data_IF_909881020102
#
_entry.id   IF_909881020102
#
_cell.length_a   1.000
_cell.length_b   1.000
_cell.length_c   1.000
_cell.angle_alpha   90.00
_cell.angle_beta   90.00
_cell.angle_gamma   90.00
#
_symmetry.space_group_name_H-M   'P 1'
#
loop_
_entity.id
_entity.type
_entity.pdbx_description
1 polymer ?
#
# COMPACT_ATOMS: atom_id res chain seq x y z
N UNK A 1 -9.47 -7.01 -18.99
CA UNK A 1 -8.45 -6.59 -17.57
C UNK A 1 -8.11 -7.65 -16.81
N UNK A 2 -7.08 -7.34 -15.62
CA UNK A 2 -7.15 -8.01 -14.94
C UNK A 2 -8.04 -7.88 -13.65
N UNK A 3 -8.16 -8.82 -12.75
CA UNK A 3 -9.60 -8.63 -11.41
C UNK A 3 -7.86 -8.13 -10.46
N UNK A 4 -9.08 -7.58 -9.42
CA UNK A 4 -8.61 -6.86 -8.33
C UNK A 4 -7.80 -8.32 -7.53
N UNK A 5 -8.37 -9.03 -7.70
CA UNK A 5 -7.86 -10.38 -6.99
C UNK A 5 -6.87 -10.98 -7.56
N UNK A 6 -6.36 -10.82 -8.98
CA UNK A 6 -5.45 -11.04 -10.29
C UNK A 6 -3.92 -10.46 -9.45
N UNK A 7 -4.97 -8.93 -9.47
CA UNK A 7 -3.42 -7.48 -9.05
C UNK A 7 -3.14 -8.12 -7.47
N UNK A 8 -3.96 -8.44 -6.83
CA UNK A 8 -3.29 -8.44 -5.47
C UNK A 8 -2.49 -9.74 -5.09
N UNK A 9 -2.78 -11.17 -6.66
CA UNK A 9 -1.93 -11.85 -6.59
C UNK A 9 -0.35 -11.59 -7.25
N UNK A 10 -0.75 -10.84 -8.29
CA UNK A 10 0.49 -10.77 -9.12
C UNK A 10 1.44 -9.30 -8.21
N UNK A 11 0.93 -8.65 -6.73
CA UNK A 11 1.90 -8.31 -6.45
C UNK A 11 2.22 -8.98 -4.60
N UNK A 12 1.46 -10.06 -4.62
CA UNK A 12 1.93 -11.12 -3.82
C UNK A 12 3.56 -12.26 -4.35
N UNK A 13 3.25 -12.24 -5.45
CA UNK A 13 4.42 -13.18 -6.66
C UNK A 13 5.38 -12.09 -6.90
N UNK A 14 5.04 -10.56 -7.14
CA UNK A 14 5.85 -9.41 -7.38
C UNK A 14 7.40 -9.36 -6.17
N UNK A 15 6.28 -9.64 -4.71
CA UNK A 15 7.04 -9.10 -3.80
C UNK A 15 8.27 -10.31 -2.99
N UNK A 16 7.61 -11.71 -3.31
CA UNK A 16 8.19 -13.00 -3.15
C UNK A 16 9.25 -13.04 -3.95
N UNK A 17 9.77 -12.80 -4.82
CA UNK A 17 10.96 -12.42 -5.72
C UNK A 17 12.37 -11.88 -4.65
N UNK A 18 13.36 -13.19 -4.91
CA UNK A 18 14.66 -12.62 -4.11
C UNK A 18 15.38 -11.49 -4.61
N UNK A 19 14.88 -11.14 -5.89
CA UNK A 19 15.84 -9.61 -5.99
C UNK A 19 14.87 -8.39 -6.25
N UNK A 20 13.45 -8.72 -5.45
CA UNK A 20 12.75 -7.48 -5.45
C UNK A 20 12.93 -6.22 -4.85
N UNK A 21 13.00 -4.97 -5.16
CA UNK A 21 13.66 -4.06 -4.75
C UNK A 21 12.26 -2.67 -4.81
N UNK A 22 11.80 -2.58 -3.59
CA UNK A 22 10.65 -1.22 -3.25
C UNK A 22 11.42 -0.04 -4.01
N UNK A 23 12.24 0.22 -3.71
CA UNK A 23 13.15 1.48 -3.79
C UNK A 23 12.74 1.54 -5.56
N UNK A 24 13.28 1.06 -6.11
CA UNK A 24 13.43 0.62 -7.30
C UNK A 24 11.60 1.07 -8.00
N UNK A 25 10.98 -0.02 -7.90
CA UNK A 25 9.47 0.40 -8.36
C UNK A 25 9.18 1.85 -7.96
N UNK A 26 9.53 1.98 -6.62
CA UNK A 26 8.97 3.74 -6.50
C UNK A 26 9.74 4.66 -7.14
N UNK A 27 10.86 4.74 -7.43
CA UNK A 27 11.64 5.78 -8.33
C UNK A 27 10.96 5.70 -10.07
N UNK A 28 10.26 4.47 -10.21
CA UNK A 28 9.16 4.65 -11.35
C UNK A 28 8.25 5.13 -11.46
N UNK A 29 7.80 5.59 -10.57
CA UNK A 29 6.35 6.35 -10.22
C UNK A 29 5.98 7.83 -10.44
N UNK A 30 7.35 7.76 -10.16
CA UNK A 30 7.06 9.81 -11.13
C UNK A 30 6.96 10.32 -12.33
N UNK A 31 7.48 8.70 -13.22
CA UNK A 31 7.06 8.70 -14.85
C UNK A 31 5.61 8.49 -15.12
N UNK A 32 4.91 8.18 -14.81
CA UNK A 32 3.94 7.32 -14.70
C UNK A 32 2.61 8.85 -14.90
N UNK A 33 1.66 8.63 -15.61
CA UNK A 33 0.43 9.69 -15.64
C UNK A 33 0.06 10.15 -14.37
N UNK A 34 -0.01 11.57 -14.24
CA UNK A 34 -0.44 12.15 -12.72
C UNK A 34 -1.74 11.88 -12.18
N UNK A 35 -2.68 11.06 -13.09
CA UNK A 35 -3.91 10.53 -12.39
C UNK A 35 -3.52 9.23 -11.81
N UNK A 36 -2.75 8.70 -12.12
CA UNK A 36 -2.36 7.35 -12.15
C UNK A 36 -1.36 6.89 -10.56
N UNK A 37 -0.40 8.10 -10.58
CA UNK A 37 0.36 8.24 -9.72
C UNK A 37 -0.51 8.49 -8.38
N UNK A 38 -1.76 9.41 -8.69
CA UNK A 38 -2.65 9.33 -7.46
C UNK A 38 -3.71 8.18 -6.94
N UNK A 39 -4.14 7.71 -8.25
CA UNK A 39 -4.95 6.34 -7.80
C UNK A 39 -3.80 5.01 -7.13
N UNK A 40 -2.16 5.16 -7.65
CA UNK A 40 -1.25 3.96 -6.72
C UNK A 40 -1.16 4.71 -5.25
N UNK A 41 -1.27 6.05 -4.78
CA UNK A 41 -1.16 6.50 -3.57
C UNK A 41 -2.67 6.05 -3.21
N UNK A 42 -3.88 5.97 -3.37
CA UNK A 42 -5.13 5.48 -2.38
C UNK A 42 -5.14 4.07 -2.86
N UNK A 43 -4.23 3.48 -3.38
CA UNK A 43 -4.29 1.59 -3.11
C UNK A 43 -2.93 1.26 -2.16
N UNK A 44 -2.40 2.09 -2.04
CA UNK A 44 -0.98 2.27 -0.90
C UNK A 44 -1.88 2.47 0.50
N UNK A 45 -2.63 3.42 0.23
CA UNK A 45 -3.26 4.42 1.70
C UNK A 45 -4.41 3.03 2.18
N UNK A 46 -5.23 2.40 1.09
CA UNK A 46 -6.00 1.43 1.38
C UNK A 46 -5.34 0.10 2.18
N UNK A 47 -4.21 -0.23 1.14
CA UNK A 47 -3.51 -1.74 1.98
C UNK A 47 -2.75 -1.16 3.40
N UNK A 48 -2.15 0.06 3.83
CA UNK A 48 -2.25 0.46 4.81
C UNK A 48 -3.69 0.44 5.85
N UNK A 49 -4.19 0.60 5.34
CA UNK A 49 -5.74 0.96 6.10
C UNK A 49 -5.97 -0.44 6.86
N UNK A 50 -6.01 -1.57 6.20
CA UNK A 50 -6.33 -2.68 6.17
C UNK A 50 -5.16 -3.53 7.02
N UNK A 51 -3.83 -3.15 6.75
CA UNK A 51 -2.56 -4.01 7.68
C UNK A 51 -3.08 -3.02 9.19
N UNK A 52 -3.06 -1.98 9.18
CA UNK A 52 -3.71 -1.60 10.51
C UNK A 52 -4.44 -1.47 11.12
N UNK A 53 -5.78 -2.16 10.51
CA UNK A 53 -6.88 -2.36 11.44
C UNK A 53 -6.93 -3.44 12.96
N UNK A 54 -7.42 -2.92 13.49
CA UNK A 54 -7.58 -3.58 14.99
C UNK A 54 -7.72 -5.24 14.71
N UNK A 55 -8.22 -5.85 14.11
CA UNK A 55 -8.82 -6.80 13.66
C UNK A 55 -7.49 -7.70 13.31
N UNK A 56 -6.71 -6.99 11.87
CA UNK A 56 -5.53 -7.66 11.22
C UNK A 56 -4.87 -8.44 12.25
N UNK A 57 -4.81 -9.96 12.17
CA UNK A 57 -4.28 -11.10 12.13
C UNK A 57 -2.77 -10.95 12.20
N UNK A 58 -1.93 -10.59 13.01
CA UNK A 58 0.10 -10.50 13.18
C UNK A 58 0.40 -12.07 13.70
N UNK A 59 1.70 -12.11 13.55
CA UNK A 59 2.73 -12.67 13.79
C UNK A 59 4.09 -11.96 13.95
N UNK A 60 5.15 -12.41 14.69
CA UNK A 60 6.34 -11.73 14.78
C UNK A 60 6.75 -11.40 13.59
N UNK A 61 7.16 -11.87 12.07
CA UNK A 61 6.91 -11.20 11.39
C UNK A 61 6.46 -9.86 10.04
N UNK A 62 5.35 -10.09 10.85
CA UNK A 62 4.45 -8.94 10.34
C UNK A 62 4.40 -7.75 11.22
N UNK A 63 4.31 -8.20 12.81
CA UNK A 63 3.97 -6.91 13.83
C UNK A 63 4.57 -5.54 13.63
N UNK A 64 5.44 -5.32 13.58
CA UNK A 64 6.27 -4.14 13.03
C UNK A 64 5.69 -3.64 12.29
N UNK A 65 5.17 -4.35 10.94
CA UNK A 65 4.62 -3.06 10.05
C UNK A 65 2.87 -3.33 10.09
N UNK A 66 2.45 -3.96 11.30
CA UNK A 66 1.39 -3.46 11.67
C UNK A 66 0.86 -2.47 12.73
N UNK A 67 2.07 -2.34 13.72
CA UNK A 67 2.31 -1.22 14.72
C UNK A 67 2.29 -0.15 13.67
N UNK A 68 3.44 0.30 13.23
CA UNK A 68 3.60 1.13 12.16
C UNK A 68 2.42 1.53 11.65
N UNK A 69 1.58 0.91 10.40
CA UNK A 69 0.56 1.19 9.81
C UNK A 69 -0.51 1.36 10.78
N UNK A 70 -0.40 0.83 11.77
CA UNK A 70 -1.13 1.45 12.87
C UNK A 70 -1.29 2.96 13.28
N UNK A 71 -0.08 3.34 13.76
CA UNK A 71 0.11 5.08 13.55
C UNK A 71 0.16 5.72 12.55
N UNK A 72 0.31 5.26 11.14
CA UNK A 72 -0.05 6.13 10.32
C UNK A 72 -1.55 6.15 10.04
N UNK A 73 -2.69 5.40 9.87
CA UNK A 73 -4.22 5.03 10.15
C UNK A 73 -4.42 6.31 11.32
N UNK A 74 -4.01 6.20 12.52
CA UNK A 74 -4.14 7.39 13.42
C UNK A 74 -4.03 8.73 13.08
N UNK A 75 -2.73 8.99 12.37
CA UNK A 75 -2.11 10.28 12.14
C UNK A 75 -3.05 10.40 11.12
N UNK A 76 -3.49 9.58 9.87
CA UNK A 76 -4.42 9.88 8.48
C UNK A 76 -5.50 10.27 8.93
N UNK A 77 -6.31 9.70 10.59
CA UNK A 77 -7.74 9.96 10.96
C UNK A 77 -7.45 11.62 11.49
N UNK A 78 -6.29 11.79 12.30
CA UNK A 78 -6.44 13.05 12.30
C UNK A 78 -5.56 14.80 11.37
N UNK A 79 -5.52 14.27 10.59
CA UNK A 79 -4.10 15.01 9.87
C UNK A 79 -4.35 14.79 8.41
N UNK A 80 -5.18 13.74 7.67
CA UNK A 80 -5.23 13.12 6.23
C UNK A 80 -6.05 14.48 5.32
N UNK A 81 -5.72 14.65 4.06
CA UNK A 81 -6.11 15.59 2.98
C UNK A 81 -7.35 14.44 2.20
N UNK A 82 -8.47 15.20 1.95
CA UNK A 82 -9.18 14.61 0.43
C UNK A 82 -8.51 14.09 -0.61
N UNK A 83 -8.52 13.26 -1.29
CA UNK A 83 -7.73 13.25 -2.48
C UNK A 83 -8.95 12.50 -3.21
N UNK A 84 -9.33 13.42 -4.31
CA UNK A 84 -10.32 13.38 -5.34
C UNK A 84 -10.21 12.15 -5.49
N UNK A 85 -11.01 11.29 -6.79
CA UNK A 85 -11.02 10.34 -7.78
C UNK A 85 -11.16 11.41 -9.17
N UNK A 86 -10.19 11.27 -9.94
CA UNK A 86 -9.78 12.21 -11.18
C UNK A 86 -9.55 11.43 -12.67
#
# INVERSE_FOLDING_TARGET
MISEKELAKTLEDAVNNFSFNPRKVAAEVPFMHRTLQQSIYRLCKAIIEVIGADDYATDLRNQAAHDEAKGIVAYLKENGRHIPMI
#
